data_IF_252401866730
#
_entry.id   IF_252401866730
#
_cell.length_a   1.000
_cell.length_b   1.000
_cell.length_c   1.000
_cell.angle_alpha   90.00
_cell.angle_beta   90.00
_cell.angle_gamma   90.00
#
_symmetry.space_group_name_H-M   'P 1'
#
loop_
_entity.id
_entity.type
_entity.pdbx_description
1 polymer ?
#
# COMPACT_ATOMS: atom_id res chain seq x y z
N UNK A 1 -2.27 14.74 -4.98
CA UNK A 1 -1.97 14.63 -3.48
C UNK A 1 -1.74 15.77 -2.62
N UNK A 2 -2.72 16.08 -1.71
CA UNK A 2 -2.41 17.21 -0.62
C UNK A 2 -1.26 16.32 -0.03
N UNK A 3 0.36 16.38 0.17
CA UNK A 3 0.69 15.64 1.07
C UNK A 3 -0.14 16.09 2.16
N UNK A 4 -1.04 15.66 3.39
CA UNK A 4 -0.55 15.90 4.44
C UNK A 4 -0.06 15.17 5.21
N UNK A 5 0.72 16.71 6.08
CA UNK A 5 1.81 15.95 6.88
C UNK A 5 1.83 14.74 6.84
N UNK A 6 1.99 13.32 6.79
CA UNK A 6 2.02 12.18 6.99
C UNK A 6 1.71 11.98 8.67
N UNK A 7 2.39 12.24 9.68
CA UNK A 7 2.47 12.64 10.88
C UNK A 7 3.42 11.12 11.28
N UNK A 8 3.63 10.82 10.25
CA UNK A 8 5.14 9.69 10.44
C UNK A 8 5.93 10.21 11.40
N UNK A 9 5.99 8.81 12.62
CA UNK A 9 7.27 9.37 13.65
C UNK A 9 8.42 9.01 12.85
N UNK A 10 9.64 9.53 13.28
CA UNK A 10 10.63 8.48 13.19
C UNK A 10 10.83 7.04 12.78
N UNK A 11 11.63 6.78 11.97
CA UNK A 11 11.62 5.72 11.04
C UNK A 11 11.78 4.43 11.70
N UNK A 12 12.50 5.02 13.29
CA UNK A 12 12.85 3.64 14.09
C UNK A 12 11.63 3.10 15.31
N UNK A 13 11.19 4.10 15.32
CA UNK A 13 9.69 3.83 15.60
C UNK A 13 8.61 3.49 15.29
N UNK A 14 8.60 3.79 14.12
CA UNK A 14 7.78 3.35 13.16
C UNK A 14 7.83 1.99 12.58
N UNK A 15 8.95 1.27 12.75
CA UNK A 15 9.27 -0.12 12.03
C UNK A 15 9.09 -1.01 13.39
N UNK A 16 8.97 -0.67 14.77
CA UNK A 16 8.28 -0.80 16.04
C UNK A 16 6.76 -1.52 15.94
N UNK A 17 6.00 -0.54 15.27
CA UNK A 17 4.79 -0.62 14.94
C UNK A 17 4.37 -1.99 13.69
N UNK A 18 4.92 -2.38 13.12
CA UNK A 18 4.73 -3.46 11.82
C UNK A 18 5.40 -4.51 12.05
N UNK A 19 4.59 -5.71 12.10
CA UNK A 19 5.26 -7.18 11.79
C UNK A 19 5.27 -7.05 10.42
N UNK A 20 6.65 -6.82 9.62
CA UNK A 20 6.26 -6.74 8.06
C UNK A 20 6.37 -8.10 7.29
N UNK A 21 7.35 -9.51 7.91
CA UNK A 21 7.46 -10.42 7.47
C UNK A 21 5.72 -10.96 7.49
N UNK A 22 5.05 -11.10 8.66
CA UNK A 22 4.05 -11.45 8.49
C UNK A 22 2.62 -10.83 8.15
N UNK A 23 2.66 -9.62 7.57
CA UNK A 23 2.29 -8.73 6.85
C UNK A 23 2.08 -9.69 5.30
N UNK A 24 3.75 -9.08 5.15
CA UNK A 24 3.75 -10.09 3.46
C UNK A 24 3.11 -11.23 3.44
N UNK A 25 3.31 -12.19 4.36
CA UNK A 25 3.06 -13.51 4.40
C UNK A 25 2.11 -13.50 4.25
N UNK A 26 0.86 -13.05 5.32
CA UNK A 26 -0.34 -13.41 5.34
C UNK A 26 -1.42 -12.60 4.10
N UNK A 27 -0.73 -11.96 3.63
CA UNK A 27 -0.99 -11.11 2.31
C UNK A 27 -0.99 -11.63 1.22
N UNK A 28 0.11 -12.84 1.31
CA UNK A 28 0.46 -13.07 0.03
C UNK A 28 1.31 -12.96 -0.37
N UNK A 29 2.05 -11.59 -0.34
CA UNK A 29 3.01 -10.85 -1.62
C UNK A 29 4.05 -11.75 -2.45
N UNK A 30 4.47 -12.78 -1.96
CA UNK A 30 5.34 -13.59 -2.70
C UNK A 30 4.66 -14.07 -3.77
N UNK A 31 3.53 -14.26 -3.89
CA UNK A 31 2.39 -14.82 -5.23
C UNK A 31 2.95 -13.86 -6.44
N UNK A 32 2.73 -12.92 -6.28
CA UNK A 32 3.21 -11.63 -7.38
C UNK A 32 4.24 -11.73 -7.89
N UNK A 33 4.46 -11.21 -9.43
CA UNK A 33 5.74 -11.28 -10.05
C UNK A 33 5.73 -9.54 -9.87
N UNK A 34 5.36 -8.77 -10.88
CA UNK A 34 5.37 -7.53 -10.54
C UNK A 34 4.59 -6.70 -9.49
N UNK A 35 4.95 -5.62 -9.00
CA UNK A 35 4.15 -4.72 -7.59
C UNK A 35 4.47 -3.62 -8.24
N UNK A 36 2.88 -3.10 -7.79
CA UNK A 36 3.36 -1.39 -7.36
C UNK A 36 2.97 -1.18 -6.13
N UNK A 37 3.82 -0.06 -5.65
CA UNK A 37 3.53 0.71 -4.09
C UNK A 37 3.34 1.75 -4.16
N UNK A 38 2.20 2.44 -3.58
CA UNK A 38 2.05 4.27 -3.50
C UNK A 38 2.20 4.03 -1.96
N UNK A 39 3.40 5.10 -1.90
CA UNK A 39 3.67 6.00 -0.93
C UNK A 39 5.00 5.08 -0.25
N UNK A 40 6.30 5.08 -1.06
CA UNK A 40 6.91 4.55 -0.26
C UNK A 40 7.55 4.92 1.07
N UNK A 41 7.28 6.06 1.49
CA UNK A 41 8.03 6.33 2.51
C UNK A 41 9.55 5.72 3.11
N UNK A 42 10.05 5.56 4.26
CA UNK A 42 11.01 4.66 4.38
C UNK A 42 11.47 3.65 3.84
N UNK A 43 10.80 3.12 2.74
CA UNK A 43 11.15 2.03 2.56
C UNK A 43 10.76 0.69 2.90
N UNK A 44 10.05 1.23 4.64
CA UNK A 44 9.63 -0.26 5.24
C UNK A 44 9.30 -1.68 4.63
N UNK A 45 8.34 -1.38 4.07
CA UNK A 45 7.53 -2.57 3.03
C UNK A 45 8.67 -2.42 1.68
N UNK A 46 8.90 -1.33 0.68
CA UNK A 46 9.37 -1.78 -0.36
C UNK A 46 10.69 -2.63 -0.53
N UNK A 47 11.68 -2.57 0.54
CA UNK A 47 12.59 -3.01 0.42
C UNK A 47 12.43 -4.61 0.96
N UNK A 48 11.52 -5.06 1.69
CA UNK A 48 10.97 -6.29 1.95
C UNK A 48 9.94 -7.46 0.61
N UNK A 49 9.30 -6.25 0.38
CA UNK A 49 8.43 -6.70 -0.84
C UNK A 49 9.14 -7.40 -1.69
N UNK A 50 10.34 -6.21 -2.58
CA UNK A 50 11.49 -6.58 -3.48
C UNK A 50 12.32 -7.62 -3.37
N UNK A 51 12.17 -7.88 -1.85
CA UNK A 51 13.28 -9.20 -2.18
C UNK A 51 12.01 -10.33 -2.16
N UNK A 52 10.71 -10.23 -1.75
CA UNK A 52 10.02 -11.26 -1.70
C UNK A 52 9.13 -11.76 -3.42
N UNK A 53 9.34 -11.09 -4.22
CA UNK A 53 8.55 -11.04 -5.21
C UNK A 53 9.87 -11.31 -6.38
N UNK A 54 9.25 -12.23 -7.44
CA UNK A 54 10.11 -12.76 -8.53
C UNK A 54 10.43 -11.75 -9.60
N UNK A 55 9.82 -10.44 -9.95
CA UNK A 55 9.80 -9.46 -10.78
C UNK A 55 10.40 -8.44 -10.32
N UNK A 56 9.48 -7.11 -10.90
CA UNK A 56 9.94 -5.77 -10.37
C UNK A 56 8.86 -5.32 -9.52
N UNK A 57 9.35 -4.19 -8.61
CA UNK A 57 8.62 -3.73 -7.41
C UNK A 57 8.80 -1.90 -8.00
N UNK A 58 7.48 -1.47 -8.44
CA UNK A 58 7.64 0.13 -8.57
C UNK A 58 7.12 0.73 -7.53
N UNK A 59 7.50 1.86 -6.76
CA UNK A 59 6.90 2.24 -6.06
C UNK A 59 6.95 3.90 -6.49
N UNK A 60 6.21 4.58 -5.95
CA UNK A 60 5.48 5.98 -6.13
C UNK A 60 5.06 6.70 -4.47
N UNK A 61 5.75 7.89 -4.37
CA UNK A 61 5.70 8.67 -3.57
C UNK A 61 5.82 10.42 -3.91
N UNK A 62 4.69 11.18 -3.56
CA UNK A 62 4.82 12.67 -3.78
C UNK A 62 6.16 13.30 -2.98
N UNK A 63 6.01 12.86 -2.39
CA UNK A 63 7.63 13.26 -1.71
C UNK A 63 9.37 12.99 -2.40
N UNK A 64 9.85 13.50 -2.94
CA UNK A 64 11.03 13.95 -3.45
C UNK A 64 12.16 12.97 -2.57
N UNK A 65 12.29 13.25 -1.25
CA UNK A 65 13.23 13.35 -0.01
C UNK A 65 12.84 11.46 -0.11
N UNK A 66 11.45 11.25 -0.19
CA UNK A 66 11.19 9.87 0.25
C UNK A 66 11.86 8.77 -0.85
N UNK A 67 11.04 9.55 -2.37
CA UNK A 67 11.58 8.65 -3.13
C UNK A 67 13.68 8.30 -3.23
N UNK A 68 13.74 10.00 -3.08
CA UNK A 68 15.68 9.25 -2.97
C UNK A 68 16.37 8.61 -2.11
N UNK A 69 15.59 8.72 -0.68
CA UNK A 69 16.02 7.63 0.29
C UNK A 69 15.70 6.32 0.19
N UNK A 70 14.39 6.05 -0.46
CA UNK A 70 14.31 4.43 -0.37
C UNK A 70 15.28 4.00 -1.86
N UNK A 71 15.48 4.95 -3.03
CA UNK A 71 16.29 4.37 -4.15
C UNK A 71 17.80 4.68 -3.73
N UNK A 72 18.20 5.02 -2.73
CA UNK A 72 19.67 4.56 -1.99
C UNK A 72 19.87 3.13 -1.69
N UNK A 73 18.49 3.20 -0.46
CA UNK A 73 18.39 1.39 0.14
C UNK A 73 18.07 0.97 -0.50
N UNK A 74 17.40 0.83 -2.00
CA UNK A 74 17.12 -0.14 -2.62
C UNK A 74 18.10 -0.42 -3.70
N UNK A 75 19.32 -0.53 -3.29
CA UNK A 75 20.44 -0.53 -4.46
C UNK A 75 20.77 -2.50 -4.66
N UNK A 76 20.44 -2.69 -5.68
CA UNK A 76 20.74 -3.97 -6.28
C UNK A 76 19.55 -4.86 -6.27
N UNK A 77 18.56 -3.96 -5.59
CA UNK A 77 16.95 -4.53 -5.30
C UNK A 77 16.25 -4.55 -6.90
N UNK A 78 15.58 -5.47 -7.35
CA UNK A 78 14.98 -4.83 -8.43
C UNK A 78 13.58 -3.78 -7.92
N UNK A 79 14.17 -3.20 -7.82
CA UNK A 79 12.83 -1.78 -7.36
C UNK A 79 13.01 -0.75 -8.40
N UNK A 80 12.10 -0.13 -9.07
CA UNK A 80 11.51 1.39 -9.95
C UNK A 80 11.63 2.16 -8.92
N UNK A 81 11.62 3.49 -8.31
CA UNK A 81 11.48 4.52 -7.42
C UNK A 81 10.94 5.73 -8.91
N UNK A 82 9.74 6.01 -8.48
CA UNK A 82 9.74 7.24 -9.22
C UNK A 82 8.63 8.29 -8.68
N UNK A 83 8.84 9.51 -8.59
CA UNK A 83 8.31 10.75 -7.73
C UNK A 83 7.38 11.07 -8.81
N UNK A 84 6.18 10.98 -8.48
CA UNK A 84 5.13 10.87 -8.84
C UNK A 84 3.75 10.83 -8.47
N UNK A 85 2.70 11.78 -8.42
CA UNK A 85 1.28 11.92 -7.91
C UNK A 85 0.58 11.02 -8.77
N UNK A 86 0.12 9.99 -8.27
CA UNK A 86 -0.69 8.81 -8.81
C UNK A 86 -2.25 9.37 -8.76
N UNK A 87 -2.66 10.19 -8.30
CA UNK A 87 -4.16 11.18 -7.99
C UNK A 87 -3.84 11.76 -8.97
N UNK A 88 -2.66 12.67 -9.72
CA UNK A 88 -3.23 12.87 -11.36
C UNK A 88 -2.45 12.27 -13.14
N UNK A 89 -1.76 11.44 -12.42
CA UNK A 89 -1.39 10.74 -13.53
C UNK A 89 -1.08 9.00 -13.45
N UNK A 90 -2.25 8.56 -12.75
CA UNK A 90 -1.67 6.69 -12.79
C UNK A 90 -0.60 6.32 -12.27
N UNK A 91 -0.58 4.87 -12.11
CA UNK A 91 0.40 4.27 -11.85
C UNK A 91 1.44 4.20 -13.16
N UNK A 92 1.22 4.50 -14.36
CA UNK A 92 1.66 4.17 -15.53
C UNK A 92 2.25 2.67 -15.48
N UNK A 93 1.85 1.94 -14.90
CA UNK A 93 2.60 0.58 -15.36
C UNK A 93 1.50 -0.18 -15.02
N UNK A 94 1.69 -1.40 -15.63
CA UNK A 94 0.78 -2.96 -15.73
C UNK A 94 1.44 -3.81 -14.64
N UNK A 95 0.78 -4.30 -13.81
CA UNK A 95 1.29 -4.95 -12.57
C UNK A 95 -0.29 -6.14 -12.08
N UNK A 96 1.13 -7.46 -10.86
CA UNK A 96 0.04 -8.26 -10.77
C UNK A 96 -0.40 -7.52 -9.68
N UNK A 97 -0.05 -6.84 -8.39
CA UNK A 97 -0.51 -6.04 -7.58
C UNK A 97 -0.32 -4.71 -7.14
N UNK A 98 -1.65 -4.59 -6.81
CA UNK A 98 -1.00 -3.00 -6.13
C UNK A 98 -1.44 -2.76 -4.65
N UNK A 99 -0.47 -2.07 -4.03
CA UNK A 99 -0.34 -1.85 -2.46
C UNK A 99 -0.44 -0.56 -2.14
N UNK A 100 -2.32 -0.49 -1.39
CA UNK A 100 -2.22 0.23 -0.75
C UNK A 100 -2.42 0.28 0.88
N UNK A 101 -1.05 0.58 1.63
CA UNK A 101 -0.89 0.54 2.71
C UNK A 101 -0.82 1.72 3.58
N UNK A 102 -1.44 1.94 4.57
CA UNK A 102 -1.86 3.05 5.46
C UNK A 102 -1.81 4.50 4.58
N UNK A 103 -2.62 4.31 3.43
CA UNK A 103 -2.90 5.71 2.60
C UNK A 103 -4.34 5.63 2.52
N UNK A 104 -5.28 4.91 2.91
CA UNK A 104 -6.99 4.94 2.54
C UNK A 104 -7.27 6.24 2.84
N UNK A 105 -7.19 7.01 4.19
CA UNK A 105 -7.34 7.74 4.82
C UNK A 105 -7.69 9.50 4.46
N UNK A 106 -6.91 9.20 2.95
CA UNK A 106 -6.18 10.65 1.98
C UNK A 106 -7.97 11.02 1.94
N UNK A 107 -8.16 12.09 1.46
CA UNK A 107 -9.37 12.56 0.77
C UNK A 107 -10.10 12.25 -0.31
N UNK A 108 -9.49 11.11 -1.12
CA UNK A 108 -10.27 10.59 -2.13
C UNK A 108 -9.59 8.60 -2.18
N UNK A 109 -10.18 8.28 -1.53
CA UNK A 109 -10.16 6.54 -1.14
C UNK A 109 -10.14 5.70 -2.61
N UNK A 110 -11.76 6.23 -2.66
CA UNK A 110 -12.33 5.41 -4.08
C UNK A 110 -11.25 5.58 -5.37
N UNK A 111 -10.84 6.92 -5.77
CA UNK A 111 -10.33 7.49 -6.62
C UNK A 111 -8.69 6.42 -6.72
N UNK A 112 -8.14 6.49 -5.62
CA UNK A 112 -6.78 5.17 -5.53
C UNK A 112 -7.25 4.03 -5.77
N UNK A 113 -8.36 3.35 -5.01
CA UNK A 113 -8.86 1.98 -6.00
C UNK A 113 -9.25 2.27 -7.75
N UNK A 114 -10.04 3.16 -8.03
CA UNK A 114 -9.84 3.10 -9.83
C UNK A 114 -8.55 3.60 -10.04
N UNK A 115 -7.67 4.22 -9.71
CA UNK A 115 -6.35 3.99 -10.35
C UNK A 115 -4.98 2.60 -9.87
N UNK A 116 -5.59 2.12 -8.76
CA UNK A 116 -4.99 1.06 -8.68
C UNK A 116 -5.25 -0.15 -10.00
N UNK A 117 -6.85 -0.31 -10.03
CA UNK A 117 -7.52 -1.23 -10.92
C UNK A 117 -7.18 -1.18 -12.27
N UNK A 118 -7.29 0.16 -12.86
CA UNK A 118 -6.42 0.17 -13.90
C UNK A 118 -5.15 -0.10 -13.87
N UNK A 119 -4.15 -0.22 -13.28
CA UNK A 119 -2.80 -0.79 -13.17
C UNK A 119 -2.76 -2.58 -13.09
N UNK A 120 -4.23 -3.13 -12.84
CA UNK A 120 -4.12 -4.64 -12.40
C UNK A 120 -3.83 -5.45 -13.83
N UNK A 121 -2.71 -6.05 -14.40
CA UNK A 121 -3.27 -6.90 -15.12
C UNK A 121 -4.36 -8.00 -14.54
N UNK A 122 -4.64 -9.30 -15.81
CA UNK A 122 -5.66 -9.75 -15.63
C UNK A 122 -5.58 -10.98 -14.75
N UNK A 123 -6.53 -11.12 -13.72
CA UNK A 123 -6.28 -12.11 -12.73
C UNK A 123 -5.42 -11.47 -11.04
N UNK A 124 -4.56 -9.79 -11.67
CA UNK A 124 -3.99 -9.00 -10.55
C UNK A 124 -4.90 -8.52 -9.20
N UNK A 125 -4.40 -7.91 -8.29
CA UNK A 125 -5.09 -7.84 -7.58
C UNK A 125 -4.58 -6.57 -6.50
N UNK A 126 -5.37 -5.70 -5.93
CA UNK A 126 -5.36 -4.63 -5.00
C UNK A 126 -5.31 -5.28 -3.33
N UNK A 127 -4.04 -5.07 -3.01
CA UNK A 127 -3.72 -5.60 -1.34
C UNK A 127 -3.79 -3.99 -0.24
N UNK A 128 -4.68 -3.93 0.20
CA UNK A 128 -5.23 -3.04 1.43
C UNK A 128 -4.47 -3.30 2.82
N UNK A 129 -3.76 -2.33 3.33
CA UNK A 129 -4.05 -2.56 5.19
C UNK A 129 -3.84 -1.04 5.43
N UNK A 130 -4.82 -0.88 6.83
CA UNK A 130 -4.71 -0.44 7.53
C UNK A 130 -4.66 -0.16 9.21
N UNK A 131 -4.77 0.90 9.74
CA UNK A 131 -4.57 0.65 11.19
C UNK A 131 -6.04 0.29 11.37
N UNK A 132 -6.19 -0.87 12.79
CA UNK A 132 -7.73 -1.27 13.08
C UNK A 132 -8.11 0.22 13.79
N UNK A 133 -9.23 0.01 13.44
CA UNK A 133 -10.27 0.87 14.26
C UNK A 133 -10.89 0.69 15.80
N UNK A 134 -9.38 1.47 16.52
CA UNK A 134 -9.81 1.45 18.11
C UNK A 134 -8.29 2.06 18.54
N UNK A 135 -8.39 1.91 19.66
CA UNK A 135 -6.67 2.57 20.07
C UNK A 135 -5.70 1.59 19.78
N UNK A 136 -4.62 2.23 19.51
CA UNK A 136 -3.56 2.12 18.72
C UNK A 136 -2.51 3.12 19.03
N UNK A 137 -1.67 2.49 19.47
CA UNK A 137 -0.11 3.58 19.73
C UNK A 137 0.14 5.03 19.09
N UNK A 138 -0.21 5.06 17.63
CA UNK A 138 -0.40 5.86 16.81
C UNK A 138 -1.52 5.56 15.24
N UNK A 139 -1.08 6.33 14.59
CA UNK A 139 -2.38 6.28 13.01
C UNK A 139 -3.28 7.24 12.99
N UNK A 140 -3.89 7.72 12.00
CA UNK A 140 -4.76 8.66 11.82
C UNK A 140 -5.47 8.54 12.92
N UNK A 141 -6.40 10.01 13.12
CA UNK A 141 -7.43 10.05 14.09
C UNK A 141 -8.80 9.07 13.45
N UNK A 142 -9.12 8.12 14.42
CA UNK A 142 -10.60 7.81 14.21
C UNK A 142 -11.81 7.76 13.34
N UNK A 143 -12.03 8.98 13.38
CA UNK A 143 -12.92 9.55 12.39
C UNK A 143 -12.51 9.08 10.99
N UNK A 144 -11.24 9.66 10.57
CA UNK A 144 -10.63 9.37 9.02
C UNK A 144 -10.09 7.68 8.93
N UNK A 145 -10.30 6.81 9.96
CA UNK A 145 -9.61 6.05 10.21
C UNK A 145 -10.32 4.82 9.51
N UNK A 146 -10.40 4.20 7.99
CA UNK A 146 -11.27 3.32 7.40
C UNK A 146 -11.54 1.80 8.53
N UNK A 147 -13.09 1.80 7.95
CA UNK A 147 -13.10 0.10 8.54
C UNK A 147 -13.34 -0.80 7.56
N UNK A 148 -13.22 -2.12 7.06
CA UNK A 148 -13.09 -3.12 6.28
C UNK A 148 -14.64 -3.08 5.16
N UNK A 149 -15.42 -2.84 5.51
CA UNK A 149 -16.84 -2.12 4.94
C UNK A 149 -16.82 -0.74 4.26
N UNK A 150 -15.88 0.15 4.78
CA UNK A 150 -15.51 1.33 3.73
C UNK A 150 -14.42 1.18 2.39
N UNK A 151 -13.59 0.04 2.89
CA UNK A 151 -12.77 -0.31 2.30
C UNK A 151 -13.63 -1.06 0.83
N UNK A 152 -14.50 -1.78 1.07
CA UNK A 152 -15.42 -2.97 0.46
C UNK A 152 -16.06 -1.71 -0.69
N UNK A 153 -16.54 -1.08 -0.25
CA UNK A 153 -17.50 -0.02 -0.60
C UNK A 153 -16.60 1.28 -1.35
N UNK A 154 -15.89 1.41 -1.51
CA UNK A 154 -14.55 2.24 -2.44
C UNK A 154 -14.33 1.21 -3.51
N UNK A 155 -13.81 0.12 -2.87
CA UNK A 155 -13.56 -0.93 -4.17
C UNK A 155 -14.41 -1.28 -5.10
N UNK A 156 -15.66 -1.37 -4.70
CA UNK A 156 -16.72 -1.49 -5.79
C UNK A 156 -16.77 -0.83 -6.49
N UNK A 157 -16.72 0.68 -6.33
CA UNK A 157 -16.74 1.78 -7.45
C UNK A 157 -15.38 1.57 -8.42
N UNK A 158 -14.67 0.91 -7.61
CA UNK A 158 -13.48 0.72 -8.57
C UNK A 158 -14.05 -1.23 -9.78
N UNK A 159 -14.73 -1.28 -9.72
CA UNK A 159 -15.18 -2.78 -9.91
C UNK A 159 -14.39 -4.36 -9.30
N UNK A 160 -13.91 -3.57 -8.00
CA UNK A 160 -13.48 -5.12 -6.89
C UNK A 160 -14.29 -5.33 -6.42
N UNK A 161 -13.63 -6.62 -6.25
CA UNK A 161 -14.65 -7.49 -5.09
C UNK A 161 -13.73 -7.68 -4.11
N UNK A 162 -14.27 -8.32 -2.54
CA UNK A 162 -12.88 -8.48 -1.57
C UNK A 162 -12.91 -10.15 -2.30
N UNK A 163 -11.99 -10.39 -1.95
CA UNK A 163 -11.24 -11.74 -2.02
C UNK A 163 -10.53 -12.55 -0.39
N UNK A 164 -11.67 -12.96 0.38
CA UNK A 164 -11.86 -13.38 1.76
C UNK A 164 -12.56 -12.28 2.59
N UNK A 165 -12.17 -13.19 3.63
CA UNK A 165 -12.53 -11.66 5.01
C UNK A 165 -11.19 -10.66 5.23
N UNK A 166 -11.44 -10.12 6.31
CA UNK A 166 -10.07 -9.27 6.40
C UNK A 166 -9.68 -9.53 7.17
N UNK A 167 -8.30 -9.44 7.24
CA UNK A 167 -6.94 -10.05 7.51
C UNK A 167 -6.48 -9.55 8.96
N UNK A 168 -6.63 -9.89 9.93
CA UNK A 168 -5.99 -9.48 11.27
C UNK A 168 -4.29 -9.42 11.24
N UNK A 169 -3.72 -8.00 11.22
CA UNK A 169 -2.38 -8.19 10.65
C UNK A 169 -1.83 -7.44 12.16
N UNK A 170 -1.37 -8.15 13.19
CA UNK A 170 -0.78 -7.31 14.79
C UNK A 170 0.00 -7.27 14.41
N UNK A 171 0.50 -6.37 15.29
CA UNK A 171 -0.40 -5.53 16.95
C UNK A 171 -1.73 -4.76 16.52
N UNK A 172 -1.38 -3.81 15.57
CA UNK A 172 -2.47 -2.60 15.57
C UNK A 172 -3.12 -2.62 14.02
N UNK A 173 -2.73 -3.47 12.88
CA UNK A 173 -3.46 -3.67 11.61
C UNK A 173 -4.16 -4.40 11.60
N UNK A 174 -5.34 -4.32 10.17
CA UNK A 174 -5.49 -5.45 9.38
C UNK A 174 -5.48 -5.15 7.75
N UNK A 175 -5.75 -5.99 6.81
CA UNK A 175 -5.22 -6.12 5.95
C UNK A 175 -6.83 -6.76 5.00
N UNK A 176 -7.23 -6.40 3.57
CA UNK A 176 -7.90 -6.96 3.06
C UNK A 176 -7.26 -6.91 1.50
N UNK A 177 -7.55 -7.75 0.83
CA UNK A 177 -7.25 -8.30 -0.86
C UNK A 177 -8.68 -7.62 -1.82
N UNK A 178 -8.42 -7.63 -2.72
CA UNK A 178 -9.71 -7.11 -3.83
C UNK A 178 -8.83 -7.90 -5.21
N UNK A 179 -10.28 -8.05 -6.45
CA UNK A 179 -9.65 -8.48 -8.03
C UNK A 179 -11.21 -7.91 -8.13
N UNK A 180 -10.86 -7.95 -9.69
CA UNK A 180 -11.92 -7.83 -10.19
C UNK A 180 -12.64 -9.47 -10.51
N UNK A 181 -13.89 -9.53 -11.18
CA UNK A 181 -14.68 -10.42 -11.35
C UNK A 181 -13.85 -10.99 -12.13
#
# INVERSE_FOLDING_TARGET
MKIRDSGMPDEAYWETLLDVPLILQRLGVARFRDVAELGCGYGTFSLPVARAIAGTLYTFDVDPTMIARTRVRSAGLPIVCDHRDVMEHGFGVEVDAVLLFNILHGESPAALFRHAASALRDGGQVLAIHWQHGPTPRGPDLEIRPRPEQLIAWAAEANLKPVGDAIMLPPWHYGMRFARD
#
